data_IF_615153118657
#
_entry.id   IF_615153118657
#
_cell.length_a   1.000
_cell.length_b   1.000
_cell.length_c   1.000
_cell.angle_alpha   90.00
_cell.angle_beta   90.00
_cell.angle_gamma   90.00
#
_symmetry.space_group_name_H-M   'P 1'
#
loop_
_entity.id
_entity.type
_entity.pdbx_description
1 polymer ?
#
# COMPACT_ATOMS: atom_id res chain seq x y z
N UNK A 1 10.19 -27.05 -9.36
CA UNK A 1 10.35 -26.46 -10.18
C UNK A 1 9.65 -24.86 -9.41
N UNK A 2 10.69 -24.21 -8.91
CA UNK A 2 10.02 -22.75 -8.48
C UNK A 2 9.44 -21.82 -9.63
N UNK A 3 8.50 -21.52 -9.79
CA UNK A 3 8.48 -20.20 -10.77
C UNK A 3 8.29 -18.62 -10.69
N UNK A 4 8.92 -18.12 -10.78
CA UNK A 4 9.55 -16.65 -10.45
C UNK A 4 8.64 -15.67 -10.50
N UNK A 5 7.78 -15.18 -9.68
CA UNK A 5 6.70 -14.99 -9.64
C UNK A 5 6.69 -12.82 -9.44
N UNK A 6 6.12 -12.18 -10.81
CA UNK A 6 6.05 -10.68 -10.49
C UNK A 6 5.10 -10.09 -10.20
N UNK A 7 4.89 -10.04 -8.64
CA UNK A 7 4.36 -9.83 -7.94
C UNK A 7 3.91 -7.90 -8.46
N UNK A 8 4.58 -6.94 -9.37
CA UNK A 8 4.34 -6.01 -9.61
C UNK A 8 3.29 -6.04 -10.99
N UNK A 9 3.42 -6.99 -11.81
CA UNK A 9 3.39 -7.19 -12.66
C UNK A 9 1.14 -7.92 -12.32
N UNK A 10 0.96 -8.91 -11.06
CA UNK A 10 -0.05 -9.17 -11.14
C UNK A 10 -0.84 -8.26 -10.04
N UNK A 11 -0.18 -6.92 -9.43
CA UNK A 11 -0.75 -6.14 -9.14
C UNK A 11 -1.67 -4.97 -10.23
N UNK A 12 -0.68 -5.59 -11.52
CA UNK A 12 -1.33 -4.22 -12.51
C UNK A 12 -2.90 -5.23 -13.42
N UNK A 13 -2.38 -6.57 -13.39
CA UNK A 13 -3.55 -7.03 -13.98
C UNK A 13 -4.74 -6.93 -12.86
N UNK A 14 -4.73 -6.98 -11.54
CA UNK A 14 -5.54 -6.76 -10.75
C UNK A 14 -6.63 -5.74 -10.90
N UNK A 15 -5.88 -4.87 -10.86
CA UNK A 15 -6.30 -3.41 -11.09
C UNK A 15 -6.95 -3.13 -12.35
N UNK A 16 -6.25 -3.65 -13.43
CA UNK A 16 -6.85 -3.35 -14.97
C UNK A 16 -8.12 -4.01 -15.06
N UNK A 17 -8.00 -5.05 -14.21
CA UNK A 17 -9.32 -5.94 -14.05
C UNK A 17 -10.65 -5.01 -13.45
N UNK A 18 -10.31 -4.34 -12.12
CA UNK A 18 -10.95 -3.16 -11.93
C UNK A 18 -11.51 -1.99 -12.62
N UNK A 19 -10.50 -1.76 -12.91
CA UNK A 19 -10.55 -0.20 -14.12
C UNK A 19 -11.63 -0.67 -15.02
N UNK A 20 -12.33 -1.80 -15.47
CA UNK A 20 -13.25 -2.23 -16.20
C UNK A 20 -14.48 -2.17 -15.47
N UNK A 21 -14.86 -1.27 -14.68
CA UNK A 21 -15.47 -1.77 -13.96
C UNK A 21 -16.41 0.04 -13.49
N UNK A 22 -17.72 0.80 -13.91
CA UNK A 22 -18.17 1.71 -13.84
C UNK A 22 -17.69 2.53 -12.62
N UNK A 23 -17.87 1.75 -11.62
CA UNK A 23 -17.86 2.17 -10.05
C UNK A 23 -16.90 2.07 -9.13
N UNK A 24 -15.44 1.71 -10.20
CA UNK A 24 -14.22 2.07 -9.30
C UNK A 24 -13.21 3.43 -9.64
N UNK A 25 -12.82 3.79 -9.28
CA UNK A 25 -12.05 4.91 -9.57
C UNK A 25 -10.08 4.78 -8.87
N UNK A 26 -9.37 4.74 -9.81
CA UNK A 26 -7.85 4.13 -9.03
C UNK A 26 -7.51 5.76 -8.70
N UNK A 27 -6.71 6.67 -7.82
CA UNK A 27 -6.00 7.58 -7.95
C UNK A 27 -4.67 7.57 -7.50
N UNK A 28 -3.36 7.71 -8.04
CA UNK A 28 -2.51 7.37 -7.61
C UNK A 28 -1.83 8.82 -7.59
N UNK A 29 -0.51 9.04 -6.53
CA UNK A 29 0.04 10.20 -6.40
C UNK A 29 -0.77 10.65 -5.06
N UNK A 30 -1.90 9.86 -4.38
CA UNK A 30 -2.42 10.77 -3.47
C UNK A 30 -1.47 9.91 -2.10
N UNK A 31 -1.06 11.06 -0.91
CA UNK A 31 -0.65 10.39 0.21
C UNK A 31 -1.40 11.04 1.23
N UNK A 32 -2.50 10.16 1.82
CA UNK A 32 -3.10 9.93 3.22
C UNK A 32 -2.32 10.57 4.38
N UNK A 33 -2.88 12.14 4.58
CA UNK A 33 -2.21 12.50 5.93
C UNK A 33 -2.73 12.47 7.07
N UNK A 34 -4.10 12.76 6.90
CA UNK A 34 -5.30 12.38 8.24
C UNK A 34 -6.52 11.48 8.01
N UNK A 35 -7.36 11.06 8.84
CA UNK A 35 -7.82 10.26 9.34
C UNK A 35 -8.79 10.54 10.44
N UNK A 36 -10.18 10.99 9.85
CA UNK A 36 -11.12 11.13 11.49
C UNK A 36 -12.25 10.49 11.11
N UNK A 37 -12.81 9.96 11.70
CA UNK A 37 -14.41 9.74 12.05
C UNK A 37 -14.97 10.73 12.42
N UNK A 38 -16.06 11.13 11.21
CA UNK A 38 -17.35 12.15 11.43
C UNK A 38 -18.25 11.68 12.36
N UNK A 39 -19.10 12.88 13.04
CA UNK A 39 -20.24 12.64 14.15
C UNK A 39 -21.01 11.96 13.70
N UNK A 40 -21.57 12.13 12.31
CA UNK A 40 -22.71 10.97 11.46
C UNK A 40 -22.05 9.62 11.07
N UNK A 41 -20.68 8.99 11.64
CA UNK A 41 -20.28 7.97 11.53
C UNK A 41 -19.57 7.49 10.06
N UNK A 42 -19.26 8.71 9.35
CA UNK A 42 -18.72 8.87 8.14
C UNK A 42 -17.23 8.87 8.46
N UNK A 43 -16.06 8.60 7.46
CA UNK A 43 -14.95 8.94 7.40
C UNK A 43 -14.46 10.31 6.86
N UNK A 44 -13.51 11.18 7.20
CA UNK A 44 -12.93 12.44 6.52
C UNK A 44 -11.84 11.40 6.23
N UNK A 45 -10.80 11.52 5.11
CA UNK A 45 -9.56 11.31 4.54
C UNK A 45 -9.08 12.52 3.94
N UNK A 46 -7.91 12.91 4.80
CA UNK A 46 -7.08 14.44 4.06
C UNK A 46 -6.10 13.51 3.63
N UNK A 47 -5.73 14.45 2.13
CA UNK A 47 -5.25 13.62 1.28
C UNK A 47 -4.40 14.93 0.88
N UNK A 48 -3.04 14.58 0.24
CA UNK A 48 -2.18 15.33 -0.34
C UNK A 48 -1.49 15.02 -1.73
N UNK A 49 -2.28 15.88 -2.88
CA UNK A 49 -1.53 15.52 -4.06
C UNK A 49 -0.59 15.97 -4.56
N UNK A 50 0.32 14.52 -5.01
CA UNK A 50 1.72 14.77 -4.93
C UNK A 50 2.62 14.99 -6.34
N UNK A 51 1.44 15.29 -7.43
CA UNK A 51 1.67 15.76 -8.52
C UNK A 51 1.68 17.54 -8.24
N UNK A 52 0.08 17.97 -8.04
CA UNK A 52 0.13 19.56 -7.97
C UNK A 52 0.79 20.11 -6.65
N UNK A 53 0.68 19.03 -5.10
CA UNK A 53 0.84 20.08 -4.11
C UNK A 53 -0.38 20.10 -3.85
N UNK A 54 -1.65 20.19 -4.07
CA UNK A 54 -2.77 20.22 -3.47
C UNK A 54 -3.20 19.60 -2.64
N UNK A 55 -3.45 20.26 -1.14
CA UNK A 55 -4.48 19.36 -0.25
C UNK A 55 -6.36 19.00 -1.11
N UNK A 56 -6.70 17.67 -0.25
CA UNK A 56 -8.04 17.26 -1.21
C UNK A 56 -8.59 16.45 0.23
N UNK A 57 -9.70 17.00 0.69
CA UNK A 57 -10.68 16.06 1.68
C UNK A 57 -11.29 14.97 0.83
N UNK A 58 -11.77 14.08 1.16
CA UNK A 58 -12.79 12.81 0.84
C UNK A 58 -13.35 12.83 2.70
N UNK A 59 -15.08 12.09 1.93
CA UNK A 59 -15.52 11.55 2.89
C UNK A 59 -15.91 10.68 2.14
N UNK A 60 -15.92 9.02 2.94
CA UNK A 60 -16.22 7.95 2.73
C UNK A 60 -17.30 7.15 3.93
N UNK A 61 -18.50 6.23 3.55
CA UNK A 61 -18.67 5.64 4.55
C UNK A 61 -18.19 4.19 5.31
N UNK A 62 -17.69 3.59 4.09
CA UNK A 62 -16.60 2.70 4.76
C UNK A 62 -14.88 2.99 4.34
N UNK A 63 -14.18 2.51 5.17
CA UNK A 63 -12.47 2.70 4.63
C UNK A 63 -11.74 1.92 5.33
N UNK A 64 -11.44 0.99 3.93
CA UNK A 64 -10.14 -0.18 4.22
C UNK A 64 -8.91 0.48 3.83
N UNK A 65 -7.52 0.25 5.19
CA UNK A 65 -6.61 0.55 5.08
C UNK A 65 -5.36 -0.78 4.59
N UNK A 66 -5.10 -0.18 3.26
CA UNK A 66 -4.40 -1.48 2.86
C UNK A 66 -2.87 -0.88 2.62
N UNK A 67 -2.04 -0.38 3.81
CA UNK A 67 -1.24 0.18 3.10
C UNK A 67 0.32 -0.48 3.52
N UNK A 68 0.31 -1.99 3.57
CA UNK A 68 1.61 -2.27 4.00
C UNK A 68 2.16 -2.08 5.20
N UNK A 69 3.86 -1.17 5.18
CA UNK A 69 4.24 -1.14 6.20
C UNK A 69 3.71 0.21 6.99
N UNK A 70 2.50 1.17 6.17
CA UNK A 70 2.63 2.15 6.87
C UNK A 70 0.63 1.86 6.98
N UNK A 71 0.48 1.00 7.16
CA UNK A 71 -1.34 0.53 8.21
C UNK A 71 -1.03 1.12 9.18
N UNK A 72 -0.30 0.63 10.01
CA UNK A 72 -0.24 1.03 11.42
C UNK A 72 -0.01 2.41 11.67
N UNK A 73 0.53 3.41 11.45
CA UNK A 73 0.24 5.08 11.37
C UNK A 73 -0.90 5.47 11.28
N UNK A 74 -1.31 4.82 9.86
CA UNK A 74 -2.55 5.33 9.67
C UNK A 74 -3.72 4.89 10.62
N UNK A 75 -3.89 3.89 11.22
CA UNK A 75 -4.82 2.82 11.87
C UNK A 75 -4.82 4.02 13.21
N UNK A 76 -3.16 4.49 13.59
CA UNK A 76 -3.16 5.17 14.88
C UNK A 76 -3.95 6.93 14.71
N UNK A 77 -3.88 7.42 13.21
CA UNK A 77 -4.31 8.35 13.22
C UNK A 77 -5.93 8.55 13.33
N UNK A 78 -6.48 7.18 13.07
CA UNK A 78 -8.40 7.65 13.33
C UNK A 78 -8.75 7.48 14.94
N UNK A 79 -7.63 7.34 15.65
CA UNK A 79 -7.85 7.33 17.03
C UNK A 79 -9.04 6.46 17.47
N UNK A 80 -9.22 5.06 16.76
CA UNK A 80 -10.01 4.06 17.21
C UNK A 80 -9.76 3.46 18.15
N UNK A 81 -9.81 2.95 19.52
CA UNK A 81 -9.60 2.27 20.39
C UNK A 81 -8.79 0.92 20.21
N UNK A 82 -9.29 0.20 19.54
CA UNK A 82 -8.89 -0.74 18.89
C UNK A 82 -7.27 -0.99 19.00
N UNK A 83 -6.53 -0.01 18.27
CA UNK A 83 -5.43 0.43 17.71
C UNK A 83 -4.68 0.21 18.77
N UNK A 84 -4.91 0.92 20.16
CA UNK A 84 -3.75 0.67 21.15
C UNK A 84 -2.95 -0.43 21.49
N UNK A 85 -3.76 -1.97 21.48
CA UNK A 85 -2.87 -2.98 21.55
C UNK A 85 -2.25 -3.53 20.45
N UNK A 86 -1.84 -2.77 19.45
CA UNK A 86 -1.20 -3.25 18.17
C UNK A 86 -0.21 -2.36 17.93
N UNK A 87 1.17 -3.21 17.66
CA UNK A 87 2.82 -2.39 17.45
C UNK A 87 2.75 -3.09 16.38
N UNK A 88 3.80 -2.09 15.10
CA UNK A 88 4.33 -2.53 14.09
C UNK A 88 5.92 -3.63 14.66
N UNK A 89 6.24 -4.40 14.11
CA UNK A 89 7.53 -4.90 13.99
C UNK A 89 8.52 -5.19 12.78
N UNK A 90 8.51 -3.83 12.13
CA UNK A 90 9.20 -3.89 11.14
C UNK A 90 10.72 -4.89 10.64
N UNK A 91 10.49 -5.90 9.29
CA UNK A 91 11.16 -6.81 9.27
C UNK A 91 11.50 -6.25 7.91
N UNK A 92 13.15 -6.41 7.87
CA UNK A 92 13.78 -5.23 6.93
C UNK A 92 14.40 -6.83 5.99
N UNK A 93 14.43 -6.58 4.40
CA UNK A 93 14.82 -7.98 3.54
C UNK A 93 15.73 -6.83 2.61
N UNK A 94 16.34 -7.64 2.09
CA UNK A 94 17.56 -7.16 1.00
C UNK A 94 18.05 -8.30 0.21
N UNK A 95 17.34 -7.59 -1.45
CA UNK A 95 17.89 -8.57 -2.75
C UNK A 95 18.95 -7.82 -2.79
N UNK A 96 20.07 -9.11 -3.28
CA UNK A 96 21.57 -8.55 -4.04
C UNK A 96 21.32 -9.54 -5.65
N UNK A 97 21.49 -8.84 -6.43
CA UNK A 97 21.09 -9.18 -7.74
C UNK A 97 22.95 -9.03 -8.10
N UNK A 98 23.53 -9.99 -9.31
CA UNK A 98 24.78 -10.00 -10.18
C UNK A 98 24.13 -10.13 -11.36
N UNK A 99 24.94 -9.55 -12.43
CA UNK A 99 25.09 -10.23 -13.82
C UNK A 99 26.55 -11.10 -13.78
N UNK A 100 27.29 -11.25 -12.66
CA UNK A 100 28.42 -11.91 -12.79
C UNK A 100 28.76 -12.96 -13.38
N UNK A 101 29.23 -14.04 -14.48
CA UNK A 101 28.91 -15.12 -14.94
C UNK A 101 29.57 -15.99 -13.90
N UNK A 102 30.70 -15.60 -13.11
CA UNK A 102 31.84 -16.09 -12.71
C UNK A 102 31.25 -16.49 -11.40
N UNK A 103 30.49 -15.60 -10.87
CA UNK A 103 29.86 -15.75 -9.25
C UNK A 103 28.19 -16.47 -9.53
N UNK A 104 27.78 -16.05 -10.65
CA UNK A 104 26.61 -16.99 -11.13
C UNK A 104 27.13 -18.69 -11.01
N UNK A 105 28.18 -19.06 -11.96
CA UNK A 105 28.33 -20.46 -11.76
C UNK A 105 28.96 -20.95 -10.31
N UNK A 106 29.26 -20.33 -9.90
CA UNK A 106 29.30 -20.97 -8.01
C UNK A 106 28.02 -20.97 -7.59
N UNK A 107 26.59 -20.53 -7.98
CA UNK A 107 25.68 -20.78 -7.06
C UNK A 107 24.92 -21.87 -7.60
N UNK A 108 24.64 -22.94 -6.97
CA UNK A 108 23.97 -24.11 -7.69
C UNK A 108 22.40 -24.68 -6.51
N UNK A 109 22.03 -23.26 -6.28
CA UNK A 109 20.90 -23.14 -5.69
C UNK A 109 19.87 -21.98 -6.76
N UNK A 110 18.76 -22.75 -7.06
CA UNK A 110 17.65 -21.98 -7.77
C UNK A 110 17.39 -20.17 -6.37
N UNK A 111 17.88 -19.08 -6.79
CA UNK A 111 17.10 -18.08 -5.88
C UNK A 111 15.89 -16.95 -7.08
#
# INVERSE_FOLDING_TARGET
MGTDVNFGEVTRQLIAALEKKENFRLRLRQEVRDIKRLSDGRWQVSLHNLASGEPRVLTARQLFIGAGGAALPLLQKTGIPEVKGYAGFPVGGSFLVTENPDVVAQHMAKV
#
